data_IF_462131502639
#
_entry.id   IF_462131502639
#
_cell.length_a   1.000
_cell.length_b   1.000
_cell.length_c   1.000
_cell.angle_alpha   90.00
_cell.angle_beta   90.00
_cell.angle_gamma   90.00
#
_symmetry.space_group_name_H-M   'P 1'
#
loop_
_entity.id
_entity.type
_entity.pdbx_description
1 polymer ?
#
# COMPACT_ATOMS: atom_id res chain seq x y z
N UNK A 1 -4.08 -16.64 13.04
CA UNK A 1 -3.12 -16.22 14.58
C UNK A 1 -3.50 -17.50 15.25
N UNK A 2 -4.80 -17.51 15.51
CA UNK A 2 -4.79 -18.43 16.44
C UNK A 2 -4.71 -20.02 16.36
N UNK A 3 -4.79 -20.54 14.78
CA UNK A 3 -3.97 -21.78 14.45
C UNK A 3 -2.66 -21.82 14.55
N UNK A 4 -1.83 -20.77 14.80
CA UNK A 4 -0.34 -20.81 14.59
C UNK A 4 0.14 -20.63 15.94
N UNK A 5 -0.70 -19.79 17.12
CA UNK A 5 -0.84 -19.91 18.09
C UNK A 5 -0.82 -21.44 18.84
N UNK A 6 -1.68 -22.09 18.31
CA UNK A 6 -1.92 -23.52 18.84
C UNK A 6 -0.92 -24.26 18.77
N UNK A 7 -0.53 -24.44 17.33
CA UNK A 7 0.86 -25.02 16.71
C UNK A 7 2.06 -24.45 17.94
N UNK A 8 2.43 -23.33 18.00
CA UNK A 8 3.39 -23.30 18.60
C UNK A 8 3.17 -23.85 20.35
N UNK A 9 1.88 -24.25 20.67
CA UNK A 9 1.66 -24.37 22.10
C UNK A 9 2.17 -26.43 21.82
N UNK A 10 2.14 -26.85 20.88
CA UNK A 10 2.33 -27.97 20.43
C UNK A 10 3.67 -28.52 21.07
N UNK A 11 4.74 -27.49 20.75
CA UNK A 11 6.32 -28.00 21.32
C UNK A 11 6.47 -27.34 22.37
N UNK A 12 7.30 -28.27 23.23
CA UNK A 12 7.88 -28.13 24.78
C UNK A 12 9.24 -27.46 24.29
N UNK A 13 8.56 -26.35 25.22
CA UNK A 13 10.45 -25.27 24.79
C UNK A 13 11.32 -25.62 25.80
N UNK A 14 11.11 -26.60 26.76
CA UNK A 14 12.51 -27.52 27.52
C UNK A 14 13.48 -28.76 26.43
N UNK A 15 12.65 -28.89 25.18
CA UNK A 15 13.71 -29.87 24.18
C UNK A 15 14.10 -28.58 23.11
N UNK A 16 13.79 -27.67 23.11
CA UNK A 16 14.54 -26.81 22.11
C UNK A 16 15.75 -26.16 22.57
N UNK A 17 16.92 -25.86 21.48
CA UNK A 17 18.04 -25.83 21.61
C UNK A 17 17.67 -24.38 21.87
N UNK A 18 19.16 -23.46 22.23
CA UNK A 18 18.89 -21.98 22.92
C UNK A 18 18.29 -20.91 21.82
N UNK A 19 19.09 -21.66 20.69
CA UNK A 19 18.34 -20.40 19.22
C UNK A 19 17.58 -20.55 18.81
N UNK A 20 16.70 -22.29 19.17
CA UNK A 20 15.32 -22.22 18.63
C UNK A 20 14.44 -21.86 20.23
N UNK A 21 14.88 -21.36 21.02
CA UNK A 21 13.83 -20.65 21.71
C UNK A 21 13.79 -19.73 21.86
N UNK A 22 14.73 -18.81 21.40
CA UNK A 22 14.72 -17.23 20.88
C UNK A 22 13.55 -17.12 20.02
N UNK A 23 13.92 -18.19 19.20
CA UNK A 23 12.66 -18.15 17.67
C UNK A 23 11.24 -18.41 18.35
N UNK A 24 11.25 -18.87 19.27
CA UNK A 24 9.93 -19.46 19.87
C UNK A 24 9.28 -18.71 20.94
N UNK A 25 10.10 -18.23 21.80
CA UNK A 25 9.48 -16.96 22.16
C UNK A 25 9.31 -15.43 21.67
N UNK A 26 10.01 -15.41 20.94
CA UNK A 26 9.70 -14.53 19.72
C UNK A 26 8.74 -14.44 18.70
N UNK A 27 7.89 -15.45 18.41
CA UNK A 27 7.06 -15.98 17.37
C UNK A 27 6.15 -16.05 18.70
N UNK A 28 5.88 -16.46 19.75
CA UNK A 28 4.68 -16.68 20.63
C UNK A 28 4.55 -15.18 21.18
N UNK A 29 5.61 -14.39 21.56
CA UNK A 29 5.24 -13.11 21.88
C UNK A 29 4.37 -12.11 20.59
N UNK A 30 4.77 -12.13 19.51
CA UNK A 30 4.13 -11.24 18.53
C UNK A 30 3.06 -12.21 18.03
N UNK A 31 2.92 -13.32 18.17
CA UNK A 31 1.02 -13.91 18.36
C UNK A 31 0.12 -13.21 18.85
N UNK A 32 0.90 -13.74 20.76
CA UNK A 32 0.31 -13.19 21.78
C UNK A 32 -0.17 -11.74 21.78
N UNK A 33 0.57 -10.96 20.99
CA UNK A 33 0.54 -9.27 20.83
C UNK A 33 -0.41 -9.08 19.71
N UNK A 34 -0.40 -9.92 18.59
CA UNK A 34 -1.20 -9.53 17.23
C UNK A 34 -2.67 -10.03 17.86
N UNK A 35 -2.83 -11.41 18.68
CA UNK A 35 -4.29 -11.32 19.07
C UNK A 35 -4.68 -10.25 20.20
N UNK A 36 -4.05 -10.18 20.86
CA UNK A 36 -4.36 -8.78 21.74
C UNK A 36 -5.19 -7.49 20.58
N UNK A 37 -4.30 -7.29 19.95
CA UNK A 37 -4.98 -6.33 19.14
C UNK A 37 -6.52 -7.01 18.32
N UNK A 38 -6.77 -8.14 18.01
CA UNK A 38 -8.23 -8.73 17.62
C UNK A 38 -9.61 -7.61 18.50
N UNK A 39 -10.39 -7.37 17.35
CA UNK A 39 -11.90 -6.49 17.41
C UNK A 39 -11.03 -5.15 17.58
N UNK A 40 -9.77 -4.94 17.20
CA UNK A 40 -9.38 -3.03 17.13
C UNK A 40 -8.98 -2.48 15.50
N UNK A 41 -9.39 -3.72 14.38
CA UNK A 41 -9.23 -3.54 13.60
C UNK A 41 -9.19 -2.36 12.74
N UNK A 42 -10.90 -1.79 13.01
CA UNK A 42 -11.17 -0.40 12.63
C UNK A 42 -10.32 0.82 13.27
N UNK A 43 -9.54 0.46 14.39
CA UNK A 43 -8.30 1.44 14.86
C UNK A 43 -7.23 1.98 13.82
N UNK A 44 -7.11 0.89 12.67
CA UNK A 44 -5.58 0.77 12.01
C UNK A 44 -6.22 2.63 11.06
N UNK A 45 -5.10 2.83 10.44
CA UNK A 45 -5.53 4.20 9.85
C UNK A 45 -4.15 3.98 8.65
N UNK A 46 -5.06 3.01 7.24
CA UNK A 46 -4.08 3.16 6.04
C UNK A 46 -3.85 4.64 5.79
N UNK A 47 -4.84 5.42 5.77
CA UNK A 47 -4.91 6.60 5.15
C UNK A 47 -4.60 7.65 6.27
N UNK A 48 -3.55 8.58 6.05
CA UNK A 48 -2.93 9.55 6.78
C UNK A 48 -2.88 11.18 5.78
N UNK A 49 -2.50 11.79 6.31
CA UNK A 49 -2.27 13.58 5.73
C UNK A 49 -1.04 13.16 4.94
N UNK A 50 0.21 12.52 6.05
CA UNK A 50 1.83 12.41 5.81
C UNK A 50 2.16 11.10 5.59
N UNK A 51 1.82 9.92 6.43
CA UNK A 51 2.01 8.78 6.07
C UNK A 51 1.53 7.44 5.23
N UNK A 52 0.46 8.23 5.19
CA UNK A 52 -0.76 7.38 4.92
C UNK A 52 -0.26 6.22 3.46
N UNK A 53 -0.81 4.66 2.97
CA UNK A 53 -0.48 4.18 1.93
C UNK A 53 -0.58 4.92 0.52
N UNK A 54 -1.58 5.80 0.28
CA UNK A 54 -1.62 6.80 -0.84
C UNK A 54 -0.22 7.77 -0.93
N UNK A 55 0.54 7.94 0.31
CA UNK A 55 1.67 8.60 -0.12
C UNK A 55 2.44 7.71 -0.45
N UNK A 56 2.47 6.81 0.32
CA UNK A 56 4.14 5.98 0.17
C UNK A 56 4.32 4.50 -0.69
N UNK A 57 3.25 4.22 -1.30
CA UNK A 57 2.41 3.54 -2.24
C UNK A 57 3.32 3.90 -4.00
N UNK A 58 3.37 5.13 -3.94
CA UNK A 58 4.32 5.70 -5.16
C UNK A 58 5.99 6.08 -4.86
N UNK A 59 6.20 5.73 -4.15
CA UNK A 59 7.71 5.81 -3.71
C UNK A 59 8.01 4.59 -3.71
N UNK A 60 7.28 3.54 -2.92
CA UNK A 60 7.42 1.55 -3.42
C UNK A 60 7.57 1.34 -4.60
N UNK A 61 6.47 1.96 -5.47
CA UNK A 61 6.64 1.57 -6.77
C UNK A 61 7.54 2.31 -7.42
N UNK A 62 7.82 3.65 -7.60
CA UNK A 62 9.52 4.20 -7.94
C UNK A 62 10.59 3.76 -7.73
N UNK A 63 10.70 2.77 -6.48
CA UNK A 63 11.75 2.41 -6.41
C UNK A 63 11.69 0.82 -6.51
N UNK A 64 10.63 0.54 -6.92
CA UNK A 64 11.21 -1.28 -7.06
C UNK A 64 12.15 -1.67 -8.33
N UNK A 65 12.93 -2.45 -7.91
CA UNK A 65 14.20 -2.64 -8.66
C UNK A 65 13.80 -3.57 -10.03
N UNK A 66 14.45 -3.71 -10.86
CA UNK A 66 14.46 -4.27 -12.21
C UNK A 66 15.50 -5.08 -12.08
N UNK A 67 15.66 -6.68 -12.64
CA UNK A 67 16.95 -6.99 -12.39
C UNK A 67 16.63 -8.23 -13.63
N UNK A 68 15.51 -8.28 -13.96
CA UNK A 68 15.00 -9.22 -14.84
C UNK A 68 13.64 -8.47 -15.64
N UNK A 69 13.47 -9.20 -16.82
CA UNK A 69 12.27 -9.19 -17.35
C UNK A 69 10.85 -9.65 -16.41
N UNK A 70 11.20 -10.10 -16.15
CA UNK A 70 10.19 -10.54 -14.93
C UNK A 70 9.45 -9.61 -13.92
N UNK A 71 10.97 -8.81 -13.57
CA UNK A 71 10.40 -7.65 -12.78
C UNK A 71 9.43 -6.53 -13.21
N UNK A 72 10.04 -6.08 -14.63
CA UNK A 72 9.07 -5.57 -15.50
C UNK A 72 8.03 -5.82 -15.60
N UNK A 73 7.12 -6.92 -15.98
CA UNK A 73 6.04 -7.54 -15.82
C UNK A 73 5.23 -7.69 -14.40
N UNK A 74 6.38 -7.95 -13.41
CA UNK A 74 5.19 -7.68 -12.15
C UNK A 74 5.19 -6.40 -11.68
N UNK A 75 5.99 -5.26 -11.82
CA UNK A 75 5.71 -3.91 -11.81
C UNK A 75 4.36 -3.30 -12.75
N UNK A 76 4.33 -3.90 -13.39
CA UNK A 76 3.50 -3.60 -14.31
C UNK A 76 1.70 -3.97 -14.29
N UNK A 77 2.01 -5.47 -13.62
CA UNK A 77 1.08 -6.19 -13.06
C UNK A 77 0.51 -5.47 -11.74
N UNK A 78 1.73 -4.77 -10.87
CA UNK A 78 1.42 -4.01 -9.85
C UNK A 78 0.68 -3.14 -9.86
N UNK A 79 1.25 -2.23 -10.78
CA UNK A 79 -0.08 -0.72 -11.44
C UNK A 79 -1.22 -1.09 -11.61
N UNK A 80 -1.00 -2.18 -12.43
CA UNK A 80 -3.07 -2.76 -12.92
C UNK A 80 -3.81 -3.03 -11.92
N UNK A 81 -3.55 -3.37 -10.57
CA UNK A 81 -4.29 -4.02 -9.35
C UNK A 81 -4.54 -2.31 -8.31
N UNK A 82 -3.80 -1.04 -8.47
CA UNK A 82 -4.63 0.09 -8.12
C UNK A 82 -5.39 0.50 -8.04
N UNK A 83 -6.43 0.36 -8.28
CA UNK A 83 -7.66 0.09 -8.58
C UNK A 83 -8.65 -0.10 -7.66
N UNK A 84 -8.14 -1.46 -7.60
CA UNK A 84 -9.33 -2.25 -6.77
C UNK A 84 -8.25 -2.43 -5.14
N UNK A 85 -7.06 -2.32 -5.48
CA UNK A 85 -6.39 -2.00 -3.83
C UNK A 85 -6.79 -0.81 -3.49
N UNK A 86 -7.16 0.54 -3.71
CA UNK A 86 -7.79 1.40 -3.18
C UNK A 86 -9.35 1.73 -3.43
N UNK A 87 -10.17 0.61 -3.82
CA UNK A 87 -11.24 -0.22 -3.51
C UNK A 87 -11.71 -0.93 -2.26
N UNK A 88 -10.56 -1.66 -2.03
CA UNK A 88 -10.65 -2.17 -1.14
C UNK A 88 -10.52 -1.31 0.55
N UNK A 89 -9.54 -0.53 0.05
CA UNK A 89 -9.05 0.68 1.36
C UNK A 89 -10.35 1.85 1.97
N UNK A 90 -10.86 1.64 0.75
CA UNK A 90 -11.57 3.08 0.65
C UNK A 90 -13.57 2.25 1.60
N UNK A 91 -13.81 1.14 1.10
CA UNK A 91 -14.30 0.18 1.38
C UNK A 91 -14.16 0.24 3.47
N UNK A 92 -13.19 -0.33 3.64
CA UNK A 92 -12.84 -0.32 5.46
C UNK A 92 -12.48 1.62 5.60
N UNK A 93 -12.36 2.05 5.45
CA UNK A 93 -12.62 3.56 5.59
C UNK A 93 -14.23 3.59 5.65
N UNK A 94 -14.72 3.18 4.97
CA UNK A 94 -16.18 3.22 4.59
C UNK A 94 -17.27 2.91 6.00
N UNK A 95 -16.31 1.45 6.81
CA UNK A 95 -16.78 0.62 7.66
C UNK A 95 -16.48 1.17 9.29
N UNK A 96 -15.28 2.22 8.90
CA UNK A 96 -14.66 3.07 9.94
C UNK A 96 -15.57 3.88 9.98
N UNK A 97 -16.25 4.63 8.74
CA UNK A 97 -17.12 5.74 9.40
C UNK A 97 -18.28 5.45 9.77
N UNK A 98 -19.18 4.46 9.28
CA UNK A 98 -20.11 3.93 10.21
C UNK A 98 -20.21 3.24 11.31
N UNK A 99 -19.10 2.73 11.96
CA UNK A 99 -18.46 2.62 13.30
C UNK A 99 -18.21 3.77 14.23
N UNK A 100 -18.23 5.06 13.95
CA UNK A 100 -18.29 6.65 13.90
C UNK A 100 -16.48 6.44 15.06
N UNK A 101 -15.62 5.78 13.93
CA UNK A 101 -14.36 5.63 13.71
C UNK A 101 -13.67 6.41 12.87
N UNK A 102 -14.31 7.46 11.57
CA UNK A 102 -14.16 7.60 10.48
C UNK A 102 -12.99 8.92 10.45
N UNK A 103 -12.62 9.56 9.27
CA UNK A 103 -11.87 10.66 9.59
C UNK A 103 -12.48 11.36 9.52
N UNK A 104 -11.81 12.75 10.28
CA UNK A 104 -11.83 14.18 10.45
C UNK A 104 -11.81 14.93 8.81
N UNK A 105 -12.81 15.66 8.65
CA UNK A 105 -12.92 16.47 7.42
C UNK A 105 -11.54 16.80 7.06
N UNK A 106 -10.88 17.56 7.99
CA UNK A 106 -9.82 18.27 8.16
C UNK A 106 -8.67 17.24 7.45
N UNK A 107 -8.41 15.79 7.72
CA UNK A 107 -7.84 14.78 7.30
C UNK A 107 -8.36 14.34 6.11
N UNK A 108 -9.45 14.17 5.75
CA UNK A 108 -9.49 13.79 4.25
C UNK A 108 -9.18 15.02 3.18
N UNK A 109 -9.41 16.16 3.76
CA UNK A 109 -8.60 17.20 3.03
C UNK A 109 -7.18 17.18 2.38
N UNK A 110 -6.56 16.30 3.53
CA UNK A 110 -5.22 16.82 3.37
C UNK A 110 -4.61 15.60 2.67
N UNK A 111 -5.53 14.42 2.72
CA UNK A 111 -5.14 13.04 1.76
C UNK A 111 -5.41 13.57 0.14
N UNK A 112 -6.91 14.36 0.12
CA UNK A 112 -6.88 14.40 -0.86
C UNK A 112 -6.04 15.46 -1.55
N UNK A 113 -5.77 16.23 -1.08
CA UNK A 113 -4.65 16.98 -1.49
C UNK A 113 -3.38 16.32 -1.57
N UNK A 114 -3.08 15.90 -0.93
CA UNK A 114 -1.64 14.52 -1.55
C UNK A 114 -2.12 13.60 -2.90
N UNK A 115 -3.12 12.89 -2.76
CA UNK A 115 -3.31 12.44 -3.76
C UNK A 115 -3.65 13.03 -5.26
N UNK A 116 -4.46 14.47 -5.18
CA UNK A 116 -4.05 14.94 -6.64
C UNK A 116 -2.80 15.56 -6.76
N UNK A 117 -1.71 15.94 -6.16
CA UNK A 117 -0.39 15.63 -6.40
C UNK A 117 0.19 14.68 -7.34
N UNK A 118 -0.42 13.78 -7.09
CA UNK A 118 0.16 12.74 -8.30
C UNK A 118 -0.57 12.95 -9.70
N UNK A 119 -1.89 13.49 -9.61
CA UNK A 119 -2.66 13.66 -10.86
C UNK A 119 -2.15 14.70 -12.06
N UNK A 120 -0.83 14.05 -12.53
CA UNK A 120 0.16 14.47 -13.71
C UNK A 120 -0.15 13.48 -15.10
N UNK A 121 0.36 14.38 -16.13
CA UNK A 121 0.29 13.93 -17.26
C UNK A 121 1.30 12.24 -17.28
N UNK A 122 0.61 11.29 -17.63
CA UNK A 122 1.67 10.29 -17.82
C UNK A 122 3.47 10.64 -18.03
N UNK A 123 3.45 11.17 -19.44
CA UNK A 123 4.90 11.28 -19.87
C UNK A 123 5.70 12.72 -18.72
N UNK A 124 4.73 13.21 -18.03
CA UNK A 124 5.76 14.37 -17.10
C UNK A 124 5.51 13.26 -15.49
N UNK A 125 4.94 11.90 -15.39
CA UNK A 125 4.91 11.53 -14.34
C UNK A 125 6.34 10.92 -13.36
N UNK A 126 6.38 11.23 -12.52
CA UNK A 126 8.00 10.90 -11.67
C UNK A 126 8.16 9.23 -11.87
N UNK A 127 6.74 8.64 -11.83
CA UNK A 127 7.11 6.89 -12.02
C UNK A 127 7.50 6.72 -13.52
N UNK A 128 7.41 7.45 -14.42
CA UNK A 128 7.86 7.39 -15.64
C UNK A 128 9.69 7.50 -15.87
N UNK A 129 9.34 8.81 -15.50
CA UNK A 129 10.87 8.78 -15.11
C UNK A 129 12.13 7.82 -14.54
N UNK A 130 11.44 7.50 -13.21
CA UNK A 130 11.98 6.37 -12.74
C UNK A 130 11.70 5.50 -12.83
N UNK A 131 10.60 4.73 -14.10
CA UNK A 131 10.56 3.73 -14.90
C UNK A 131 11.62 3.73 -15.90
N UNK A 132 12.07 5.00 -16.75
CA UNK A 132 12.87 4.41 -17.76
C UNK A 132 14.99 4.77 -17.04
N UNK A 133 14.97 5.16 -15.61
CA UNK A 133 15.84 4.76 -15.16
C UNK A 133 15.85 3.21 -14.78
N UNK A 134 15.15 2.77 -14.00
CA UNK A 134 15.53 1.26 -14.11
C UNK A 134 15.26 0.71 -15.28
N UNK A 135 14.70 0.70 -16.49
CA UNK A 135 14.89 0.18 -17.71
C UNK A 135 16.35 0.07 -18.32
N UNK A 136 17.13 1.78 -18.06
CA UNK A 136 18.32 1.63 -18.05
C UNK A 136 19.33 1.04 -17.71
N UNK A 137 19.26 0.48 -16.10
CA UNK A 137 19.44 0.08 -14.86
C UNK A 137 19.94 -1.40 -15.93
N UNK A 138 18.76 -1.94 -15.94
CA UNK A 138 18.09 -3.29 -16.59
C UNK A 138 18.92 -3.70 -17.58
N UNK A 139 19.26 -2.83 -18.31
CA UNK A 139 20.14 -2.52 -20.23
C UNK A 139 21.42 -2.98 -19.53
N UNK A 140 21.95 -2.89 -18.64
CA UNK A 140 23.16 -2.88 -18.17
C UNK A 140 23.61 -4.85 -17.44
N UNK A 141 22.16 -4.89 -17.12
CA UNK A 141 22.46 -6.51 -16.68
C UNK A 141 22.26 -8.03 -17.45
N UNK A 142 21.13 -7.27 -18.50
CA UNK A 142 20.74 -8.33 -19.52
C UNK A 142 20.62 -7.68 -21.02
N UNK A 143 20.53 -8.47 -21.97
CA UNK A 143 20.23 -7.29 -22.90
C UNK A 143 18.68 -7.34 -23.60
N UNK A 144 17.94 -6.28 -23.68
CA UNK A 144 17.20 -5.99 -23.98
C UNK A 144 17.02 -5.79 -25.53
N UNK A 145 16.07 -6.42 -26.47
CA UNK A 145 15.66 -6.02 -27.94
C UNK A 145 15.04 -4.63 -28.51
N UNK A 146 15.49 -4.13 -29.16
CA UNK A 146 14.57 -2.22 -29.46
C UNK A 146 13.04 -2.82 -29.39
N UNK A 147 12.32 -3.78 -29.58
CA UNK A 147 11.22 -3.73 -29.81
C UNK A 147 10.79 -3.88 -28.02
N UNK A 148 11.30 -4.88 -26.69
CA UNK A 148 10.84 -4.80 -25.87
C UNK A 148 10.88 -4.00 -24.96
N UNK A 149 12.10 -2.82 -25.27
CA UNK A 149 11.99 -1.56 -24.64
C UNK A 149 10.85 -0.73 -24.97
N UNK A 150 10.42 -1.03 -26.38
CA UNK A 150 9.08 -0.05 -26.87
C UNK A 150 8.18 -0.32 -25.99
N UNK A 151 7.87 -1.81 -25.93
CA UNK A 151 7.06 -2.32 -25.53
C UNK A 151 6.93 -1.89 -23.78
N UNK A 152 7.44 -2.25 -23.17
CA UNK A 152 7.89 -1.98 -21.92
C UNK A 152 7.08 -0.56 -21.68
N UNK A 153 7.76 0.40 -22.40
CA UNK A 153 7.47 1.78 -22.81
C UNK A 153 6.11 2.00 -22.83
N UNK A 154 5.74 1.77 -23.85
CA UNK A 154 4.14 1.82 -24.40
C UNK A 154 3.35 1.26 -23.19
N UNK A 155 3.59 0.32 -22.87
CA UNK A 155 2.76 -0.52 -21.40
C UNK A 155 2.77 0.17 -20.08
N UNK A 156 4.16 0.60 -19.99
CA UNK A 156 4.16 1.77 -18.79
C UNK A 156 3.48 2.49 -19.05
N UNK A 157 3.06 3.88 -20.00
CA UNK A 157 2.28 5.04 -19.69
C UNK A 157 0.92 4.68 -19.87
N UNK A 158 0.91 3.56 -20.20
CA UNK A 158 -1.01 3.11 -20.60
C UNK A 158 -1.11 2.81 -19.60
N UNK A 159 -0.19 1.78 -18.26
CA UNK A 159 -0.84 1.66 -16.96
C UNK A 159 -0.58 2.75 -16.39
N UNK A 160 0.44 3.89 -16.24
CA UNK A 160 0.21 5.40 -15.49
C UNK A 160 -1.57 5.78 -16.37
N UNK A 161 -2.03 6.08 -17.20
CA UNK A 161 -2.75 6.20 -17.66
C UNK A 161 -4.34 6.27 -17.26
N UNK A 162 -4.33 4.45 -17.76
CA UNK A 162 -5.42 3.54 -17.63
C UNK A 162 -5.45 3.14 -16.26
N UNK A 163 -4.65 3.19 -15.03
CA UNK A 163 -4.70 2.34 -13.61
C UNK A 163 -4.44 3.38 -12.48
N UNK A 164 -3.25 3.59 -12.88
CA UNK A 164 -2.71 4.60 -11.74
C UNK A 164 -3.26 5.88 -11.30
N UNK A 165 -3.29 7.11 -12.22
CA UNK A 165 -4.31 7.67 -12.77
C UNK A 165 -5.60 7.63 -12.28
N UNK A 166 -6.63 6.61 -13.30
CA UNK A 166 -7.92 6.52 -12.61
C UNK A 166 -7.90 5.95 -10.77
N UNK A 167 -7.30 4.98 -10.43
CA UNK A 167 -7.13 5.28 -9.14
C UNK A 167 -6.61 5.81 -7.98
N UNK A 168 -6.47 6.98 -8.44
CA UNK A 168 -5.90 7.73 -7.51
C UNK A 168 -7.46 8.66 -7.81
N UNK A 169 -7.85 9.03 -8.86
CA UNK A 169 -9.58 9.86 -8.77
C UNK A 169 -10.73 8.90 -8.24
N UNK A 170 -10.65 7.51 -8.00
CA UNK A 170 -11.57 6.71 -7.67
C UNK A 170 -11.42 7.11 -6.51
N UNK A 171 -9.88 6.86 -5.37
CA UNK A 171 -9.71 7.38 -4.02
C UNK A 171 -10.04 8.76 -3.17
N UNK A 172 -9.77 9.32 -4.37
CA UNK A 172 -10.26 11.07 -4.03
C UNK A 172 -11.77 11.29 -3.95
N UNK A 173 -12.50 10.55 -5.09
CA UNK A 173 -14.55 10.73 -5.23
C UNK A 173 -14.58 9.96 -4.07
N UNK A 174 -14.05 8.55 -3.70
CA UNK A 174 -14.57 7.69 -2.27
C UNK A 174 -14.60 8.63 -1.20
N UNK A 175 -13.28 9.34 -0.62
CA UNK A 175 -13.00 10.06 0.15
C UNK A 175 -13.66 11.30 0.20
N UNK A 176 -14.14 12.32 -1.09
CA UNK A 176 -14.93 13.20 -0.53
C UNK A 176 -16.39 12.57 -0.25
N UNK A 177 -16.86 11.64 -0.60
CA UNK A 177 -18.18 10.70 -0.63
C UNK A 177 -18.36 10.63 1.17
N UNK A 178 -17.37 10.40 2.01
CA UNK A 178 -17.01 10.52 3.00
C UNK A 178 -16.91 11.72 4.35
N UNK A 179 -16.77 13.13 3.27
CA UNK A 179 -17.15 14.20 4.48
C UNK A 179 -18.03 14.13 5.36
N UNK A 180 -18.49 15.01 5.79
CA UNK A 180 -19.44 15.21 6.81
C UNK A 180 -19.62 14.22 7.85
N UNK A 181 -19.46 13.24 7.48
CA UNK A 181 -19.37 11.66 8.19
C UNK A 181 -19.18 11.45 9.48
N UNK A 182 -17.49 12.48 9.65
CA UNK A 182 -17.03 12.10 10.76
C UNK A 182 -17.46 12.90 12.14
N UNK A 183 -17.55 12.18 13.45
CA UNK A 183 -17.75 12.59 14.66
C UNK A 183 -16.72 13.71 15.33
N UNK A 184 -15.63 13.41 14.91
CA UNK A 184 -13.89 13.49 15.59
C UNK A 184 -13.76 14.53 15.22
N UNK A 185 -14.18 16.16 14.57
CA UNK A 185 -13.75 17.34 13.87
C UNK A 185 -12.66 17.77 15.21
N UNK A 186 -12.72 17.92 16.61
CA UNK A 186 -11.94 18.45 17.35
C UNK A 186 -11.00 17.42 17.61
N UNK A 187 -10.39 16.36 16.82
CA UNK A 187 -9.39 15.64 17.00
C UNK A 187 -9.82 14.82 18.57
N UNK A 188 -8.08 14.23 18.63
CA UNK A 188 -8.17 14.12 19.97
C UNK A 188 -8.63 14.17 21.48
N UNK A 189 -8.50 15.88 21.42
CA UNK A 189 -9.69 16.82 22.37
C UNK A 189 -10.65 16.67 22.88
N UNK A 190 -11.22 15.83 21.53
CA UNK A 190 -12.97 15.41 21.35
C UNK A 190 -13.59 14.13 22.16
N UNK A 191 -12.11 13.26 22.81
CA UNK A 191 -12.50 12.31 23.64
C UNK A 191 -12.67 12.72 25.13
#
# INVERSE_FOLDING_TARGET
LHDLRKKLNDFDPGSLSADQQILYDSLSAMTDTSLMAEGLELYEQPLAPTIGIQAQLPILLSEYSFHSIQDVEDYLSLLSQLDSYYGDILFFEQQKSDAELGLSDASIDRIIESCESYLIDPEDNFLTETFESRLKFLEHEITLTEQQKTDFRSRHLDMINNAFLPAYRHLIDGLSSLKGRGINESGLAGF
#
